data_IF_188107493203
#
_entry.id   IF_188107493203
#
_cell.length_a   1.000
_cell.length_b   1.000
_cell.length_c   1.000
_cell.angle_alpha   90.00
_cell.angle_beta   90.00
_cell.angle_gamma   90.00
#
_symmetry.space_group_name_H-M   'P 1'
#
loop_
_entity.id
_entity.type
_entity.pdbx_description
1 polymer ?
#
# COMPACT_ATOMS: atom_id res chain seq x y z
N UNK A 1 -37.29 -18.86 -2.01
CA UNK A 1 -36.63 -19.28 -1.58
C UNK A 1 -35.84 -19.14 -0.48
N UNK A 2 -35.97 -20.05 0.50
CA UNK A 2 -36.26 -19.76 2.06
C UNK A 2 -34.37 -18.99 2.36
N UNK A 3 -34.71 -18.32 3.25
CA UNK A 3 -33.07 -17.71 3.30
C UNK A 3 -32.62 -18.51 4.76
N UNK A 4 -33.16 -18.78 5.41
CA UNK A 4 -32.51 -19.64 6.56
C UNK A 4 -31.68 -21.23 6.31
N UNK A 5 -31.68 -21.71 4.80
CA UNK A 5 -31.19 -23.07 4.92
C UNK A 5 -29.92 -22.64 4.09
N UNK A 6 -29.39 -21.76 3.76
CA UNK A 6 -28.00 -21.32 3.65
C UNK A 6 -26.93 -20.92 5.14
N UNK A 7 -27.92 -20.04 5.98
CA UNK A 7 -27.31 -19.67 7.38
C UNK A 7 -26.87 -21.20 7.64
N UNK A 8 -27.94 -22.12 7.93
CA UNK A 8 -27.44 -23.52 9.04
C UNK A 8 -26.41 -24.19 8.11
N UNK A 9 -26.08 -24.39 6.98
CA UNK A 9 -25.11 -24.80 6.51
C UNK A 9 -23.65 -24.18 6.35
N UNK A 10 -23.40 -23.15 6.83
CA UNK A 10 -22.35 -22.57 6.98
C UNK A 10 -21.80 -22.22 8.21
N UNK A 11 -23.00 -22.16 9.33
CA UNK A 11 -22.58 -22.83 10.37
C UNK A 11 -21.70 -24.01 10.65
N UNK A 12 -22.37 -25.05 10.12
CA UNK A 12 -22.14 -26.17 10.55
C UNK A 12 -21.20 -26.93 10.27
N UNK A 13 -20.39 -25.85 8.86
CA UNK A 13 -19.16 -26.27 8.06
C UNK A 13 -18.33 -25.30 8.78
N UNK A 14 -18.60 -24.19 9.52
CA UNK A 14 -17.69 -23.43 10.46
C UNK A 14 -17.73 -24.05 12.04
N UNK A 15 -18.84 -24.90 12.71
CA UNK A 15 -18.54 -25.57 13.59
C UNK A 15 -17.36 -26.48 13.70
N UNK A 16 -17.20 -27.20 12.73
CA UNK A 16 -15.80 -28.10 12.24
C UNK A 16 -14.91 -27.23 12.94
N UNK A 17 -14.41 -26.21 12.60
CA UNK A 17 -13.17 -25.38 12.94
C UNK A 17 -12.92 -24.73 14.21
N UNK A 18 -14.34 -24.71 14.96
CA UNK A 18 -13.91 -24.40 16.47
C UNK A 18 -13.20 -25.12 17.07
N UNK A 19 -13.04 -26.57 17.30
CA UNK A 19 -12.09 -27.13 18.22
C UNK A 19 -10.47 -26.57 18.05
N UNK A 20 -10.21 -26.13 16.93
CA UNK A 20 -8.81 -26.15 16.43
C UNK A 20 -8.87 -23.85 16.53
N UNK A 21 -9.96 -23.55 17.06
CA UNK A 21 -9.82 -21.92 16.85
C UNK A 21 -8.89 -21.30 17.64
N UNK A 22 -7.74 -21.65 18.47
CA UNK A 22 -6.59 -21.31 19.49
C UNK A 22 -5.84 -21.93 18.77
N UNK A 23 -5.70 -22.18 17.47
CA UNK A 23 -3.77 -22.38 17.14
C UNK A 23 -3.34 -23.59 18.39
N UNK A 24 -3.93 -24.46 18.86
CA UNK A 24 -2.98 -25.12 19.87
C UNK A 24 -2.46 -26.78 18.61
N UNK A 25 -3.30 -26.65 17.81
CA UNK A 25 -2.85 -27.44 16.25
C UNK A 25 -3.01 -27.03 15.32
N UNK A 26 -1.73 -26.26 14.83
CA UNK A 26 -2.16 -25.71 13.26
C UNK A 26 -2.44 -26.83 11.84
N UNK A 27 -1.87 -28.15 12.34
CA UNK A 27 -1.64 -28.71 10.95
C UNK A 27 -2.99 -29.74 10.80
N UNK A 28 -3.70 -29.63 12.21
CA UNK A 28 -5.23 -30.27 12.04
C UNK A 28 -6.43 -28.95 11.54
N UNK A 29 -5.88 -27.84 11.94
CA UNK A 29 -6.64 -26.76 11.48
C UNK A 29 -6.25 -26.76 10.09
N UNK A 30 -5.03 -26.73 9.59
CA UNK A 30 -4.89 -26.47 7.85
C UNK A 30 -5.15 -28.35 6.73
N UNK A 31 -5.32 -28.84 7.79
CA UNK A 31 -6.12 -30.23 7.08
C UNK A 31 -7.44 -30.02 7.22
N UNK A 32 -8.23 -29.75 8.09
CA UNK A 32 -9.65 -29.30 8.14
C UNK A 32 -10.58 -28.54 6.89
N UNK A 33 -9.38 -27.35 7.08
CA UNK A 33 -9.75 -26.35 5.62
C UNK A 33 -9.58 -27.05 4.75
N UNK A 34 -8.44 -27.50 4.04
CA UNK A 34 -8.36 -28.64 2.96
C UNK A 34 -10.01 -29.30 3.01
N UNK A 35 -10.03 -30.36 3.77
CA UNK A 35 -11.73 -31.12 3.41
C UNK A 35 -12.65 -29.97 3.10
N UNK A 36 -12.56 -29.25 3.77
CA UNK A 36 -14.04 -28.27 3.36
C UNK A 36 -13.85 -27.53 2.03
N UNK A 37 -12.43 -27.25 1.58
CA UNK A 37 -12.24 -26.89 0.36
C UNK A 37 -12.75 -27.98 -0.66
N UNK A 38 -12.13 -29.18 -0.40
CA UNK A 38 -12.21 -30.11 -0.99
C UNK A 38 -14.23 -30.69 -1.41
N UNK A 39 -14.86 -30.06 -0.20
CA UNK A 39 -16.16 -30.45 -0.43
C UNK A 39 -17.21 -29.11 -1.04
N UNK A 40 -16.22 -27.95 -1.31
CA UNK A 40 -16.65 -27.05 -2.52
C UNK A 40 -16.93 -25.82 -1.76
N UNK A 41 -16.24 -25.67 -0.56
CA UNK A 41 -16.58 -24.26 0.13
C UNK A 41 -15.32 -23.58 -0.21
N UNK A 42 -15.82 -22.18 -0.40
CA UNK A 42 -14.58 -21.20 -0.64
C UNK A 42 -14.93 -19.69 0.32
N UNK A 43 -13.92 -19.79 0.71
CA UNK A 43 -13.67 -18.32 1.36
C UNK A 43 -14.44 -17.23 1.02
N UNK A 44 -15.41 -16.39 1.24
CA UNK A 44 -15.55 -15.29 0.25
C UNK A 44 -15.25 -13.79 1.28
N UNK A 45 -15.21 -12.26 0.47
CA UNK A 45 -14.77 -11.45 1.30
C UNK A 45 -16.23 -10.83 0.83
N UNK A 46 -17.11 -10.12 2.12
CA UNK A 46 -18.19 -9.89 1.83
C UNK A 46 -18.07 -8.41 2.46
N UNK A 47 -18.47 -7.75 1.38
CA UNK A 47 -18.70 -5.56 1.68
C UNK A 47 -19.59 -5.44 2.60
N UNK A 48 -19.64 -5.44 3.86
CA UNK A 48 -20.76 -4.85 4.32
C UNK A 48 -20.75 -3.39 5.04
N UNK A 49 -20.11 -3.07 4.97
CA UNK A 49 -20.04 -1.25 5.45
C UNK A 49 -19.35 -0.59 4.56
N UNK A 50 -19.97 0.76 3.95
CA UNK A 50 -19.37 1.46 2.99
C UNK A 50 -19.15 2.90 3.47
N UNK A 51 -19.34 3.21 5.15
CA UNK A 51 -18.90 4.03 5.52
C UNK A 51 -17.77 4.66 4.65
N UNK A 52 -16.82 4.60 4.26
CA UNK A 52 -15.39 5.38 4.30
C UNK A 52 -15.41 5.25 2.72
N UNK A 53 -16.32 4.80 1.77
CA UNK A 53 -16.61 4.96 0.18
C UNK A 53 -16.77 6.69 0.29
N UNK A 54 -15.49 6.61 -0.75
CA UNK A 54 -15.21 7.78 -1.26
C UNK A 54 -15.54 7.77 -3.08
N UNK A 55 -15.50 8.96 -3.58
CA UNK A 55 -14.79 9.36 -5.05
C UNK A 55 -14.23 10.29 -5.36
N UNK A 56 -13.44 10.33 -5.81
CA UNK A 56 -12.39 11.55 -6.50
C UNK A 56 -12.62 11.82 -7.44
N UNK A 57 -13.72 13.58 -7.83
CA UNK A 57 -13.72 14.04 -8.92
C UNK A 57 -12.41 13.95 -9.60
N UNK A 58 -12.61 14.71 -11.00
CA UNK A 58 -11.49 15.06 -11.74
C UNK A 58 -9.94 15.55 -11.35
N UNK A 59 -10.58 16.73 -10.40
CA UNK A 59 -9.48 17.47 -9.88
C UNK A 59 -8.90 17.10 -8.80
N UNK A 60 -9.43 16.37 -8.00
CA UNK A 60 -8.86 15.43 -6.95
C UNK A 60 -8.24 14.32 -7.11
N UNK A 61 -8.39 13.64 -8.24
CA UNK A 61 -7.95 12.60 -9.08
C UNK A 61 -6.35 13.06 -9.38
N UNK A 62 -6.30 14.38 -10.59
CA UNK A 62 -5.23 14.78 -11.15
C UNK A 62 -4.03 15.21 -9.63
N UNK A 63 -4.67 15.71 -8.20
CA UNK A 63 -4.16 16.22 -7.32
C UNK A 63 -3.56 15.06 -6.56
N UNK A 64 -3.95 14.02 -6.54
CA UNK A 64 -3.43 12.56 -6.35
C UNK A 64 -2.79 12.28 -6.97
N UNK A 65 -3.17 11.92 -8.00
CA UNK A 65 -1.51 11.43 -9.06
C UNK A 65 -0.42 12.29 -9.40
N UNK A 66 -0.76 13.84 -9.27
CA UNK A 66 0.62 14.69 -9.20
C UNK A 66 1.44 14.16 -8.14
N UNK A 67 0.43 14.48 -6.88
CA UNK A 67 1.39 14.18 -5.63
C UNK A 67 2.21 12.67 -5.78
N UNK A 68 1.66 11.61 -6.15
CA UNK A 68 2.01 10.38 -5.81
C UNK A 68 3.00 9.71 -6.44
N UNK A 69 3.03 10.91 -8.01
CA UNK A 69 4.27 11.26 -8.81
C UNK A 69 5.32 11.68 -8.33
N UNK A 70 5.29 12.73 -7.20
CA UNK A 70 6.13 13.38 -6.96
C UNK A 70 7.12 12.88 -5.86
N UNK A 71 6.35 12.09 -5.35
CA UNK A 71 6.45 10.34 -4.20
C UNK A 71 7.63 9.76 -4.71
N UNK A 72 6.63 8.94 -6.20
CA UNK A 72 7.25 8.16 -6.73
C UNK A 72 8.93 9.06 -6.85
N UNK A 73 9.58 9.91 -7.65
CA UNK A 73 10.41 10.29 -8.08
C UNK A 73 11.14 10.58 -6.70
N UNK A 74 10.75 10.55 -6.00
CA UNK A 74 11.47 10.78 -4.74
C UNK A 74 11.68 12.77 -4.03
N UNK A 75 10.85 13.26 -4.84
CA UNK A 75 10.84 14.58 -4.68
C UNK A 75 9.78 15.27 -3.73
N UNK A 76 10.08 15.30 -2.30
CA UNK A 76 9.34 15.38 -1.69
C UNK A 76 9.20 16.82 -1.43
N UNK A 77 10.26 17.71 -1.90
CA UNK A 77 9.80 19.23 -1.92
C UNK A 77 8.76 19.73 -2.67
N UNK A 78 8.71 19.12 -3.71
CA UNK A 78 7.35 18.99 -5.02
C UNK A 78 6.16 18.80 -4.27
N UNK A 79 6.29 17.47 -3.49
CA UNK A 79 5.15 17.37 -2.73
C UNK A 79 4.46 17.41 -1.98
N UNK A 80 5.70 18.41 -0.95
CA UNK A 80 5.07 19.74 0.04
C UNK A 80 4.85 20.36 -0.44
N UNK A 81 4.87 21.10 -1.68
CA UNK A 81 4.66 22.59 -2.25
C UNK A 81 3.24 22.07 -3.11
N UNK A 82 2.84 20.89 -4.11
CA UNK A 82 1.76 21.23 -4.04
C UNK A 82 0.57 20.52 -3.04
N UNK A 83 1.02 19.97 -2.02
CA UNK A 83 -0.27 19.87 -0.82
C UNK A 83 -0.33 21.08 -0.28
N UNK A 84 0.44 21.89 0.24
CA UNK A 84 0.10 23.16 0.50
C UNK A 84 -0.46 24.70 -0.83
N UNK A 85 -0.07 23.90 -2.04
CA UNK A 85 -0.90 25.08 -3.04
C UNK A 85 -2.25 24.33 -3.22
N UNK A 86 -2.84 23.93 -3.41
CA UNK A 86 -3.91 23.08 -3.34
C UNK A 86 -4.63 22.25 -1.99
N UNK A 87 -4.45 22.86 -1.26
CA UNK A 87 -5.45 22.76 -0.25
C UNK A 87 -6.23 23.53 -0.36
N UNK A 88 -7.37 23.35 0.88
CA UNK A 88 -8.69 24.40 0.70
C UNK A 88 -8.28 25.49 1.51
N UNK A 89 -7.50 26.02 1.95
CA UNK A 89 -7.26 27.47 1.81
C UNK A 89 -5.46 27.21 2.28
N UNK A 90 -5.01 27.69 1.02
CA UNK A 90 -3.22 28.06 1.06
C UNK A 90 -3.04 29.14 1.36
N UNK A 91 -3.58 30.23 1.69
CA UNK A 91 -3.10 31.03 2.87
C UNK A 91 -3.39 30.82 3.73
N UNK A 92 -3.83 30.40 4.62
CA UNK A 92 -3.71 29.69 5.67
C UNK A 92 -2.38 29.06 6.60
N UNK A 93 -2.07 28.44 5.23
CA UNK A 93 -0.69 27.73 5.67
C UNK A 93 0.28 28.49 6.22
N UNK A 94 0.96 27.77 7.17
CA UNK A 94 2.29 28.24 7.77
C UNK A 94 3.12 27.75 6.94
N UNK A 95 4.21 28.06 7.34
CA UNK A 95 5.41 27.87 6.82
C UNK A 95 5.73 27.03 6.18
N UNK A 96 5.32 27.28 4.60
CA UNK A 96 5.25 26.50 3.33
C UNK A 96 6.80 25.71 3.04
N UNK A 97 7.40 26.55 3.47
CA UNK A 97 8.93 26.02 2.82
C UNK A 97 9.81 24.95 3.90
N UNK A 98 9.17 25.38 5.33
CA UNK A 98 9.66 24.39 5.84
C UNK A 98 8.87 23.28 6.09
N UNK A 99 7.98 23.42 5.75
CA UNK A 99 6.74 22.31 5.43
C UNK A 99 7.40 21.25 4.11
N UNK A 100 7.92 21.96 2.98
CA UNK A 100 8.41 21.56 1.89
C UNK A 100 9.65 20.60 2.10
N UNK A 101 10.63 21.44 2.73
CA UNK A 101 11.63 20.67 3.30
C UNK A 101 11.36 19.40 4.47
N UNK A 102 10.46 19.53 4.95
CA UNK A 102 10.21 18.70 5.93
C UNK A 102 9.45 16.97 5.19
N UNK A 103 8.76 17.17 3.67
CA UNK A 103 8.20 16.47 2.89
C UNK A 103 9.21 15.84 2.77
N UNK A 104 10.65 16.82 1.83
CA UNK A 104 11.84 15.99 1.27
C UNK A 104 12.83 15.28 2.08
N UNK A 105 12.72 15.75 3.34
CA UNK A 105 13.60 15.09 4.56
C UNK A 105 12.86 13.71 4.47
N UNK A 106 11.57 13.49 4.94
CA UNK A 106 10.70 12.33 5.25
C UNK A 106 10.77 11.09 3.48
N UNK A 107 10.74 11.73 2.80
CA UNK A 107 10.75 11.30 1.10
C UNK A 107 11.76 10.37 1.13
N UNK A 108 12.77 11.13 1.41
CA UNK A 108 14.54 10.54 1.26
C UNK A 108 14.85 9.63 2.25
N UNK A 109 14.29 9.58 3.93
CA UNK A 109 14.38 8.71 4.99
C UNK A 109 13.52 7.60 4.52
N UNK A 110 12.32 7.88 3.63
CA UNK A 110 12.07 6.30 2.58
C UNK A 110 12.80 6.12 2.03
N UNK A 111 13.27 6.62 1.12
CA UNK A 111 14.42 6.10 0.00
C UNK A 111 15.53 5.27 0.71
N UNK A 112 16.22 5.84 1.57
CA UNK A 112 17.44 5.12 2.23
C UNK A 112 16.73 3.85 3.15
N UNK A 113 15.33 3.36 3.37
CA UNK A 113 14.45 2.12 3.94
C UNK A 113 14.21 1.44 2.70
N UNK A 114 13.81 1.78 2.03
CA UNK A 114 13.61 0.79 0.77
C UNK A 114 14.55 0.50 -0.05
N UNK A 115 15.56 0.62 0.26
CA UNK A 115 17.11 -0.16 -0.10
C UNK A 115 17.11 -1.50 0.45
N UNK A 116 16.53 -1.44 2.17
CA UNK A 116 16.54 -2.55 2.89
C UNK A 116 15.22 -3.15 3.29
N UNK A 117 14.40 -3.44 2.67
CA UNK A 117 12.70 -4.06 1.94
C UNK A 117 12.07 -5.03 2.85
N UNK A 118 13.22 -5.02 4.21
CA UNK A 118 12.12 -5.48 5.56
C UNK A 118 11.66 -4.95 6.64
N UNK A 119 10.47 -4.42 6.47
CA UNK A 119 10.07 -3.46 7.65
C UNK A 119 9.91 -2.24 7.63
N UNK A 120 9.58 -1.77 6.11
CA UNK A 120 9.17 -0.15 5.77
C UNK A 120 7.08 -0.34 6.56
N UNK A 121 6.95 0.62 7.99
CA UNK A 121 5.54 0.80 8.15
C UNK A 121 4.86 1.93 7.53
N UNK A 122 3.91 1.91 6.45
CA UNK A 122 3.48 2.98 5.56
C UNK A 122 2.89 3.69 6.36
N UNK A 123 2.37 3.40 7.46
CA UNK A 123 0.99 4.27 8.17
C UNK A 123 1.83 4.98 9.34
N UNK A 124 3.68 4.90 9.69
CA UNK A 124 4.72 5.63 10.44
C UNK A 124 4.93 6.63 9.57
N UNK A 125 4.87 6.74 8.28
CA UNK A 125 5.52 7.36 7.09
C UNK A 125 4.10 8.65 7.34
N UNK A 126 2.76 7.89 6.86
CA UNK A 126 1.40 9.00 6.59
C UNK A 126 1.41 9.23 8.21
N UNK A 127 1.71 8.66 9.49
CA UNK A 127 1.23 9.35 10.51
C UNK A 127 2.52 10.34 10.64
N UNK A 128 3.51 10.99 10.62
CA UNK A 128 4.50 11.69 10.30
C UNK A 128 4.38 12.58 9.19
N UNK A 129 3.38 12.44 8.08
CA UNK A 129 2.65 13.50 7.04
C UNK A 129 1.37 14.29 7.67
N UNK A 130 0.86 13.59 8.54
CA UNK A 130 -0.73 13.94 9.00
C UNK A 130 -0.04 14.75 10.12
N UNK A 131 0.43 14.63 10.98
CA UNK A 131 1.04 15.37 11.58
C UNK A 131 2.15 16.78 11.32
N UNK A 132 2.52 16.54 10.22
CA UNK A 132 3.08 18.10 9.95
C UNK A 132 1.81 18.62 9.08
N UNK A 133 1.15 17.82 8.16
CA UNK A 133 -0.08 18.80 7.73
C UNK A 133 -0.88 19.52 9.32
N UNK A 134 -1.18 18.66 10.13
CA UNK A 134 -1.84 19.63 11.25
C UNK A 134 -1.02 20.88 11.99
N UNK A 135 0.26 20.68 12.14
CA UNK A 135 1.16 21.51 12.65
C UNK A 135 1.43 22.99 11.36
N UNK A 136 1.22 22.73 9.88
CA UNK A 136 1.46 23.96 9.65
C UNK A 136 0.41 24.09 8.43
N UNK A 137 -0.95 23.43 9.25
CA UNK A 137 -1.97 23.61 9.14
C UNK A 137 -2.86 23.73 7.38
N UNK A 138 -2.12 22.56 6.63
CA UNK A 138 -2.09 22.14 5.02
C UNK A 138 -3.61 21.67 5.04
N UNK A 139 -4.92 22.52 5.12
CA UNK A 139 -6.49 22.08 4.82
C UNK A 139 -6.72 21.03 3.77
N UNK A 140 -6.35 19.46 3.96
CA UNK A 140 -6.58 18.53 3.02
C UNK A 140 -8.31 18.53 2.66
N UNK A 141 -8.57 17.90 1.52
CA UNK A 141 -9.70 18.04 1.05
C UNK A 141 -10.28 16.75 1.77
N UNK A 142 -10.96 16.57 2.04
CA UNK A 142 -12.15 15.39 2.65
C UNK A 142 -11.60 13.96 2.12
N UNK A 143 -12.36 14.01 0.94
CA UNK A 143 -11.50 12.93 0.37
C UNK A 143 -10.42 12.32 0.02
N UNK A 144 -9.35 13.04 0.30
CA UNK A 144 -8.19 12.32 0.19
C UNK A 144 -7.85 12.13 1.71
N UNK A 145 -8.30 12.59 2.69
CA UNK A 145 -8.19 12.44 3.95
C UNK A 145 -8.65 11.06 4.25
N UNK A 146 -9.99 10.88 3.76
CA UNK A 146 -10.77 9.13 4.01
C UNK A 146 -9.96 8.38 3.01
N UNK A 147 -9.00 8.69 1.72
CA UNK A 147 -8.15 7.37 1.28
C UNK A 147 -7.48 7.11 1.67
N UNK A 148 -6.44 8.42 2.92
CA UNK A 148 -5.31 8.06 3.57
C UNK A 148 -5.62 7.20 4.54
N UNK A 149 -6.79 7.29 5.53
CA UNK A 149 -7.05 6.86 6.38
C UNK A 149 -7.75 5.30 6.10
N UNK A 150 -8.28 5.25 4.90
CA UNK A 150 -9.08 4.41 4.53
C UNK A 150 -7.17 3.02 4.06
N UNK A 151 -6.09 3.86 3.44
CA UNK A 151 -4.65 3.07 3.65
C UNK A 151 -4.14 2.74 4.99
N UNK A 152 -4.49 3.66 6.00
CA UNK A 152 -4.11 3.06 7.51
C UNK A 152 -5.00 2.04 8.35
N UNK A 153 -5.89 2.29 7.88
CA UNK A 153 -7.03 1.05 8.40
C UNK A 153 -6.84 -0.23 8.09
N UNK A 154 -6.62 -0.34 6.29
CA UNK A 154 -5.93 -1.72 5.61
C UNK A 154 -4.69 -1.99 6.23
N UNK A 155 -3.59 -1.24 6.45
CA UNK A 155 -2.49 -1.48 6.84
C UNK A 155 -2.70 -2.57 8.53
N UNK A 156 -3.26 -1.50 9.41
CA UNK A 156 -3.60 -1.85 10.64
C UNK A 156 -4.54 -3.09 10.84
N UNK A 157 -5.42 -3.29 9.99
CA UNK A 157 -5.78 -4.83 9.70
C UNK A 157 -5.34 -6.01 9.30
N UNK A 158 -4.44 -5.40 7.91
CA UNK A 158 -3.59 -6.72 7.32
C UNK A 158 -2.35 -7.33 8.51
N UNK A 159 -2.07 -6.38 9.13
CA UNK A 159 -0.92 -6.78 9.96
C UNK A 159 -1.41 -7.18 11.35
N UNK A 160 -2.57 -7.18 12.16
CA UNK A 160 -3.63 -8.00 12.80
C UNK A 160 -3.59 -9.21 12.47
N UNK A 161 -3.88 -9.03 11.11
CA UNK A 161 -3.36 -10.71 10.64
C UNK A 161 -2.39 -11.28 9.73
N UNK A 162 -1.69 -11.03 10.18
CA UNK A 162 -0.11 -10.99 9.62
C UNK A 162 0.66 -9.75 10.13
N UNK A 163 1.30 -10.53 10.63
CA UNK A 163 2.33 -9.16 11.60
C UNK A 163 3.40 -8.80 10.42
N UNK A 164 4.20 -9.80 10.15
CA UNK A 164 5.26 -9.88 8.74
C UNK A 164 4.35 -8.96 7.31
N UNK A 165 3.64 -8.65 7.11
CA UNK A 165 3.04 -8.10 6.73
C UNK A 165 3.39 -6.77 5.56
N UNK A 166 4.09 -6.43 4.36
CA UNK A 166 4.53 -5.25 3.34
C UNK A 166 3.58 -5.39 2.79
N UNK A 167 2.67 -4.25 3.27
CA UNK A 167 1.55 -3.70 2.20
C UNK A 167 2.15 -3.46 0.79
N UNK A 168 3.39 -2.51 1.03
CA UNK A 168 3.99 -2.02 -0.46
C UNK A 168 4.20 -3.20 -1.14
N UNK A 169 5.03 -4.20 -0.38
CA UNK A 169 5.12 -5.47 -1.37
C UNK A 169 4.20 -6.32 -1.89
N UNK A 170 3.00 -6.45 -1.28
CA UNK A 170 1.81 -7.02 -1.49
C UNK A 170 1.01 -6.15 -2.77
N UNK A 171 1.22 -5.23 -2.83
CA UNK A 171 0.29 -4.35 -4.18
C UNK A 171 1.19 -4.70 -5.44
N UNK A 172 2.44 -4.76 -5.31
CA UNK A 172 3.20 -4.73 -6.27
C UNK A 172 2.62 -5.70 -7.74
N UNK A 173 1.74 -6.85 -7.49
CA UNK A 173 1.14 -7.34 -8.51
C UNK A 173 0.07 -6.49 -9.04
N UNK A 174 -0.64 -5.88 -8.54
CA UNK A 174 -2.34 -5.30 -8.46
C UNK A 174 -1.82 -3.84 -9.04
N UNK A 175 -0.20 -3.16 -8.99
CA UNK A 175 -0.21 -2.00 -9.44
C UNK A 175 0.34 -2.52 -10.78
N UNK A 176 1.25 -3.75 -11.29
CA UNK A 176 1.35 -4.44 -12.75
C UNK A 176 0.31 -4.56 -13.36
N UNK A 177 -0.76 -4.94 -12.95
CA UNK A 177 -1.61 -5.39 -13.59
C UNK A 177 -2.88 -4.46 -13.86
N UNK A 178 -3.08 -3.50 -13.11
CA UNK A 178 -3.44 -2.25 -13.17
C UNK A 178 -2.92 -1.14 -14.25
N UNK A 179 -1.49 -1.03 -14.06
CA UNK A 179 -0.63 -0.55 -14.76
C UNK A 179 -0.57 -0.97 -16.17
N UNK A 180 -0.43 -2.29 -16.57
CA UNK A 180 -0.58 -3.00 -17.94
C UNK A 180 -2.34 -3.01 -18.49
N UNK A 181 -2.97 -2.83 -17.97
CA UNK A 181 -4.34 -2.54 -18.37
C UNK A 181 -4.75 -1.27 -19.16
N UNK A 182 -4.21 0.00 -18.00
CA UNK A 182 -4.50 1.11 -17.98
C UNK A 182 -3.40 1.65 -18.82
N UNK A 183 -2.37 0.83 -18.95
CA UNK A 183 -1.40 0.94 -20.15
C UNK A 183 -1.59 1.47 -21.72
N UNK A 184 -3.02 0.33 -22.39
CA UNK A 184 -3.60 0.70 -23.41
C UNK A 184 -4.50 1.75 -23.65
N UNK A 185 -5.45 1.76 -22.05
CA UNK A 185 -6.59 2.95 -21.89
C UNK A 185 -5.72 4.62 -21.83
N UNK A 186 -4.72 4.94 -21.26
CA UNK A 186 -4.13 5.93 -20.70
C UNK A 186 -3.33 6.38 -22.33
N UNK A 187 -2.40 5.81 -23.08
CA UNK A 187 -2.43 6.09 -24.40
C UNK A 187 -2.91 6.49 -25.38
N UNK A 188 -4.43 6.17 -25.09
CA UNK A 188 -5.40 6.87 -25.54
C UNK A 188 -5.79 8.45 -25.54
N UNK A 189 -5.42 8.91 -24.24
CA UNK A 189 -5.50 9.58 -23.39
C UNK A 189 -4.27 10.64 -22.64
N UNK A 190 -3.32 10.42 -22.94
CA UNK A 190 -2.22 10.94 -23.05
C UNK A 190 -1.38 11.51 -21.37
N UNK A 191 -2.06 10.57 -20.48
CA UNK A 191 -2.03 11.02 -18.93
C UNK A 191 -0.89 9.70 -18.74
N UNK A 192 0.70 9.63 -18.73
CA UNK A 192 1.43 9.01 -19.16
C UNK A 192 1.97 9.06 -17.29
N UNK A 193 1.24 9.18 -16.43
CA UNK A 193 1.73 9.76 -15.20
C UNK A 193 2.10 8.21 -14.50
N UNK A 194 1.57 7.58 -14.65
CA UNK A 194 1.28 6.25 -14.09
C UNK A 194 2.19 5.18 -14.73
N UNK A 195 2.49 5.31 -16.07
CA UNK A 195 4.29 4.39 -16.72
C UNK A 195 5.01 4.77 -15.92
N UNK A 196 5.40 6.07 -15.55
CA UNK A 196 6.51 6.58 -14.92
C UNK A 196 6.32 6.01 -13.28
N UNK A 197 5.21 6.04 -12.36
CA UNK A 197 5.38 5.13 -11.07
C UNK A 197 5.71 3.56 -11.09
N UNK A 198 5.09 3.37 -13.02
CA UNK A 198 5.60 1.54 -13.13
C UNK A 198 7.03 1.51 -13.25
N UNK A 199 7.28 2.67 -14.02
CA UNK A 199 9.17 2.57 -14.92
C UNK A 199 9.67 2.76 -13.07
N UNK A 200 9.74 3.69 -12.53
CA UNK A 200 9.83 3.92 -10.97
C UNK A 200 10.28 2.68 -10.14
N UNK A 201 8.78 1.64 -9.61
CA UNK A 201 9.02 0.72 -8.95
C UNK A 201 9.71 -0.55 -9.70
N UNK A 202 9.89 -0.76 -10.88
CA UNK A 202 10.80 -1.69 -11.94
C UNK A 202 11.97 -1.58 -11.67
N UNK A 203 12.76 -0.68 -12.20
CA UNK A 203 13.86 0.01 -12.10
C UNK A 203 14.55 0.15 -10.52
N UNK A 204 13.28 -0.04 -9.50
CA UNK A 204 13.67 -0.33 -7.86
C UNK A 204 14.27 -1.70 -7.50
N UNK A 205 13.48 -2.55 -7.91
CA UNK A 205 13.27 -3.95 -8.39
C UNK A 205 14.52 -4.70 -9.11
N UNK A 206 14.99 -3.84 -10.28
CA UNK A 206 16.34 -4.38 -10.86
C UNK A 206 17.39 -3.91 -10.21
N UNK A 207 17.27 -2.90 -9.09
CA UNK A 207 18.55 -2.52 -8.73
C UNK A 207 18.93 -3.08 -7.46
N UNK A 208 17.53 -3.50 -6.89
CA UNK A 208 17.80 -4.38 -5.25
C UNK A 208 17.97 -5.81 -5.61
N UNK A 209 17.78 -6.20 -7.00
CA UNK A 209 17.99 -7.79 -7.38
C UNK A 209 19.69 -7.88 -7.59
N UNK A 210 20.18 -6.58 -8.52
CA UNK A 210 21.43 -6.61 -8.63
C UNK A 210 22.02 -6.71 -7.44
N UNK A 211 21.91 -5.81 -6.59
CA UNK A 211 22.76 -5.67 -4.93
C UNK A 211 22.95 -6.90 -4.23
N UNK A 212 21.31 -7.64 -4.08
CA UNK A 212 21.17 -8.90 -3.51
C UNK A 212 22.03 -10.02 -4.34
N UNK A 213 22.41 -9.75 -5.34
CA UNK A 213 23.18 -10.73 -6.22
C UNK A 213 24.40 -10.96 -6.49
N UNK A 214 25.02 -8.95 -6.56
CA UNK A 214 26.36 -8.51 -5.77
C UNK A 214 26.85 -9.15 -4.67
N UNK A 215 25.93 -8.99 -3.61
CA UNK A 215 26.53 -8.77 -2.14
C UNK A 215 26.37 -10.83 -1.92
N UNK A 216 25.50 -11.06 -2.57
CA UNK A 216 25.66 -13.00 -2.48
C UNK A 216 26.93 -13.56 -3.26
N UNK A 217 27.69 -12.78 -4.36
CA UNK A 217 28.53 -12.73 -5.21
C UNK A 217 29.82 -12.48 -4.43
N UNK A 218 30.20 -11.07 -3.43
CA UNK A 218 31.13 -11.30 -2.89
C UNK A 218 30.78 -12.07 -1.91
N UNK A 219 29.58 -12.45 -0.70
CA UNK A 219 29.48 -13.11 0.48
C UNK A 219 30.22 -15.00 0.27
N UNK A 220 30.13 -14.94 -0.89
CA UNK A 220 30.37 -16.45 -2.08
C UNK A 220 31.85 -16.19 -2.39
N UNK A 221 32.52 -15.43 -2.22
CA UNK A 221 33.85 -15.11 -2.64
C UNK A 221 33.93 -15.88 -4.44
N UNK A 222 33.05 -15.23 -4.90
CA UNK A 222 32.66 -15.94 -6.17
C UNK A 222 33.26 -15.31 -7.23
N UNK A 223 33.98 -14.06 -7.11
CA UNK A 223 34.41 -12.49 -7.84
C UNK A 223 35.89 -12.29 -7.92
N UNK A 224 36.81 -13.25 -6.44
CA UNK A 224 37.93 -13.66 -6.49
C UNK A 224 37.98 -15.02 -6.00
N UNK A 225 38.31 -15.61 -6.70
CA UNK A 225 38.37 -17.18 -6.20
C UNK A 225 40.24 -17.18 -5.53
N UNK A 226 40.38 -17.54 -4.66
CA UNK A 226 42.07 -17.48 -4.13
C UNK A 226 42.71 -18.65 -4.97
N UNK A 227 43.53 -18.04 -5.56
CA UNK A 227 44.28 -19.16 -5.91
C UNK A 227 45.11 -19.06 -5.07
#
# INVERSE_FOLDING_TARGET
THPDEGDDVTEQVLARLRPYRHRKDPAAWEAELKKIEHEGFHPQLIFIDTGLVTELNATNRTNFLDLFRAVAEFDGYKAGNLMCERCRQPDDVLDQEIFALKMQHLVLGVKSRTLALGNIKIGDILQQVLGMVRGHHVRMEGDFVNVVISILLLEGIGRSLNPDMDLLSSSLPILRQLSAQSGAEMAKHGDFSMLFVWMGLETRKFLQASIEDVERLVKYDLLAPNV
#
